data_IF_511300274452
#
_entry.id   IF_511300274452
#
_cell.length_a   1.000
_cell.length_b   1.000
_cell.length_c   1.000
_cell.angle_alpha   90.00
_cell.angle_beta   90.00
_cell.angle_gamma   90.00
#
_symmetry.space_group_name_H-M   'P 1'
#
loop_
_entity.id
_entity.type
_entity.pdbx_description
1 polymer ?
#
# COMPACT_ATOMS: atom_id res chain seq x y z
N UNK A 1 -12.46 -12.15 6.99
CA UNK A 1 -12.24 -10.98 5.97
C UNK A 1 -11.37 -11.85 5.31
N UNK A 2 -10.55 -12.35 5.57
CA UNK A 2 -10.04 -13.21 4.72
C UNK A 2 -10.88 -14.14 4.15
N UNK A 3 -11.21 -15.23 4.57
CA UNK A 3 -12.09 -16.09 3.90
C UNK A 3 -13.23 -15.13 3.00
N UNK A 4 -13.36 -14.45 3.21
CA UNK A 4 -14.75 -13.61 2.00
C UNK A 4 -13.99 -13.16 1.02
N UNK A 5 -12.58 -12.54 1.40
CA UNK A 5 -11.77 -12.11 0.05
C UNK A 5 -11.52 -13.79 -0.99
N UNK A 6 -11.21 -14.54 -0.45
CA UNK A 6 -10.57 -16.22 -0.53
C UNK A 6 -12.16 -16.38 -1.68
N UNK A 7 -13.31 -16.03 -1.15
CA UNK A 7 -14.36 -17.12 -1.52
C UNK A 7 -14.82 -16.03 -2.74
N UNK A 8 -14.64 -14.67 -2.44
CA UNK A 8 -14.70 -13.57 -3.90
C UNK A 8 -13.68 -13.45 -5.03
N UNK A 9 -12.95 -14.12 -4.51
CA UNK A 9 -11.83 -14.47 -6.13
C UNK A 9 -11.77 -15.65 -6.72
N UNK A 10 -11.97 -16.74 -5.78
CA UNK A 10 -12.44 -17.81 -5.84
C UNK A 10 -13.93 -18.15 -6.87
N UNK A 11 -14.62 -17.50 -6.66
CA UNK A 11 -15.93 -17.15 -7.44
C UNK A 11 -15.78 -16.47 -8.71
N UNK A 12 -14.95 -16.15 -8.67
CA UNK A 12 -14.67 -15.04 -10.12
C UNK A 12 -13.37 -15.63 -11.02
N UNK A 13 -13.25 -17.12 -10.40
CA UNK A 13 -12.56 -18.04 -11.13
C UNK A 13 -10.93 -17.88 -10.98
N UNK A 14 -10.78 -16.78 -10.13
CA UNK A 14 -9.42 -16.65 -9.53
C UNK A 14 -8.56 -17.28 -8.83
N UNK A 15 -7.67 -18.29 -9.22
CA UNK A 15 -6.82 -18.87 -8.04
C UNK A 15 -5.57 -19.49 -8.96
N UNK A 16 -4.20 -19.83 -8.18
CA UNK A 16 -4.40 -19.49 -6.59
C UNK A 16 -4.23 -18.07 -5.83
N UNK A 17 -4.15 -17.69 -4.80
CA UNK A 17 -3.85 -16.24 -4.33
C UNK A 17 -1.96 -15.90 -4.54
N UNK A 18 -1.44 -15.18 -5.52
CA UNK A 18 -0.24 -14.87 -5.59
C UNK A 18 0.55 -15.25 -3.89
N UNK A 19 0.21 -14.73 -2.98
CA UNK A 19 0.76 -14.50 -1.46
C UNK A 19 -0.40 -14.89 -0.85
N UNK A 20 0.35 -14.71 1.00
CA UNK A 20 -0.79 -14.68 2.04
C UNK A 20 -1.51 -13.71 2.11
N UNK A 21 -2.70 -13.89 2.07
CA UNK A 21 -3.72 -12.10 2.68
C UNK A 21 -3.16 -11.82 3.58
N UNK A 22 -2.83 -10.04 3.89
CA UNK A 22 -2.80 -9.79 5.08
C UNK A 22 -3.59 -8.77 5.29
N UNK A 23 -4.65 -9.24 6.39
CA UNK A 23 -5.60 -8.46 7.17
C UNK A 23 -5.48 -7.85 8.57
N UNK A 24 -5.03 -6.90 8.82
CA UNK A 24 -4.22 -6.75 9.84
C UNK A 24 -4.64 -5.20 10.40
N UNK A 25 -5.24 -5.45 11.80
CA UNK A 25 -5.85 -4.77 12.52
C UNK A 25 -5.24 -3.59 13.42
N UNK A 26 -5.57 -2.22 13.70
CA UNK A 26 -4.58 -1.76 15.04
C UNK A 26 -2.73 -1.94 14.74
N UNK A 27 -2.33 -2.53 16.15
CA UNK A 27 -0.92 -2.82 16.23
C UNK A 27 -0.21 -3.51 14.95
N UNK A 28 -1.53 -5.15 14.64
CA UNK A 28 -1.09 -5.69 13.76
C UNK A 28 -0.46 -5.15 12.41
N UNK A 29 -1.11 -4.16 12.47
CA UNK A 29 -0.90 -3.64 11.03
C UNK A 29 0.63 -3.08 11.05
N UNK A 30 1.13 -2.88 12.57
CA UNK A 30 3.03 -2.41 12.62
C UNK A 30 3.83 -3.70 11.85
N UNK A 31 3.50 -4.85 11.56
CA UNK A 31 3.80 -5.82 11.19
C UNK A 31 3.54 -6.09 9.80
N UNK A 32 4.95 -6.05 8.60
CA UNK A 32 5.05 -6.05 7.27
C UNK A 32 4.27 -6.82 7.24
N UNK A 33 4.56 -8.34 7.22
CA UNK A 33 3.98 -9.76 6.43
C UNK A 33 3.03 -10.57 7.71
N UNK A 34 2.26 -9.79 8.06
CA UNK A 34 1.24 -10.23 9.49
C UNK A 34 0.00 -10.97 8.87
N UNK A 35 0.53 -12.20 8.94
CA UNK A 35 -0.93 -13.49 8.31
C UNK A 35 -1.05 -14.20 8.73
N UNK A 36 -1.31 -13.66 10.64
CA UNK A 36 -2.33 -14.71 11.28
C UNK A 36 -3.78 -14.11 11.32
N UNK A 37 -4.16 -13.21 10.79
CA UNK A 37 -5.40 -12.56 10.45
C UNK A 37 -6.27 -12.85 11.50
N UNK A 38 -5.84 -13.09 12.58
CA UNK A 38 -7.12 -14.31 13.80
C UNK A 38 -7.23 -12.79 14.84
N UNK A 39 -6.63 -11.86 15.15
CA UNK A 39 -7.39 -10.94 15.76
C UNK A 39 -8.35 -10.61 16.01
N UNK A 40 -8.83 -9.94 17.32
CA UNK A 40 -10.27 -9.14 17.15
C UNK A 40 -9.57 -7.58 17.03
N UNK A 41 -10.94 -7.11 16.00
CA UNK A 41 -10.98 -5.76 15.54
C UNK A 41 -11.52 -4.81 16.44
N UNK A 42 -11.09 -3.91 17.02
CA UNK A 42 -11.75 -2.44 17.77
C UNK A 42 -12.24 -1.40 17.10
N UNK A 43 -13.16 -0.94 17.26
CA UNK A 43 -14.04 0.17 16.20
C UNK A 43 -12.88 1.13 16.12
N UNK A 44 -11.83 1.95 16.90
CA UNK A 44 -10.75 2.89 16.88
C UNK A 44 -9.84 2.52 15.72
N UNK A 45 -9.86 1.14 15.31
CA UNK A 45 -8.42 0.64 14.77
C UNK A 45 -8.51 1.16 13.44
N UNK A 46 -7.67 1.33 12.95
CA UNK A 46 -7.55 0.98 11.44
C UNK A 46 -7.39 -0.74 11.02
N UNK A 47 -7.85 -0.67 9.56
CA UNK A 47 -7.41 -2.50 9.11
C UNK A 47 -6.51 -2.17 7.97
N UNK A 48 -5.40 -2.56 7.88
CA UNK A 48 -4.71 -2.66 6.61
C UNK A 48 -4.64 -3.98 6.05
N UNK A 49 -5.31 -4.21 4.88
CA UNK A 49 -5.26 -5.36 3.77
C UNK A 49 -3.99 -5.04 3.22
N UNK A 50 -3.38 -6.08 2.42
CA UNK A 50 -3.05 -6.26 1.67
C UNK A 50 -3.09 -8.21 0.58
N UNK A 51 -3.55 -7.81 -0.58
CA UNK A 51 -4.42 -8.49 -1.43
C UNK A 51 -3.84 -8.62 -2.58
N UNK A 52 -3.79 -9.86 -3.42
CA UNK A 52 -3.89 -10.04 -4.82
C UNK A 52 -4.36 -11.70 -5.31
N UNK A 53 -4.52 -11.55 -6.26
CA UNK A 53 -4.93 -12.47 -7.28
C UNK A 53 -4.21 -12.49 -8.42
N UNK A 54 -4.31 -14.05 -9.21
CA UNK A 54 -3.71 -14.24 -10.20
C UNK A 54 -4.72 -14.58 -11.71
N UNK A 55 -4.89 -13.89 -12.39
CA UNK A 55 -5.14 -13.88 -13.51
C UNK A 55 -4.45 -13.96 -14.80
N UNK A 56 -5.32 -15.23 -15.62
CA UNK A 56 -4.13 -15.83 -16.78
C UNK A 56 -2.69 -15.72 -16.02
N UNK A 57 -2.43 -16.28 -14.82
CA UNK A 57 -1.25 -16.41 -14.26
C UNK A 57 -0.10 -15.27 -13.92
N UNK A 58 -0.67 -13.85 -14.27
CA UNK A 58 0.03 -12.96 -13.79
C UNK A 58 -0.75 -12.53 -12.31
N UNK A 59 0.22 -11.59 -11.46
CA UNK A 59 0.10 -11.30 -10.07
C UNK A 59 -0.54 -10.12 -10.46
N UNK A 60 -1.70 -9.66 -9.14
CA UNK A 60 -1.61 -8.44 -9.08
C UNK A 60 -2.18 -8.20 -6.89
N UNK A 61 -1.20 -7.17 -6.49
CA UNK A 61 -0.53 -6.59 -5.66
C UNK A 61 -1.34 -5.26 -4.79
N UNK A 62 -2.03 -5.17 -3.89
CA UNK A 62 -2.86 -3.84 -3.51
C UNK A 62 -3.09 -4.62 -2.31
N UNK A 63 -2.48 -3.06 -1.60
CA UNK A 63 -2.85 -2.62 -0.32
C UNK A 63 -3.51 -1.19 -0.16
N UNK A 64 -4.52 -1.44 1.04
CA UNK A 64 -5.32 -0.68 1.40
C UNK A 64 -5.79 -0.81 2.57
N UNK A 65 -5.93 0.50 3.70
CA UNK A 65 -6.10 0.76 5.01
C UNK A 65 -7.23 1.77 5.26
N UNK A 66 -7.95 0.98 5.84
CA UNK A 66 -9.18 1.59 5.85
C UNK A 66 -9.69 1.64 7.94
N UNK A 67 -10.38 2.59 7.60
CA UNK A 67 -10.62 2.87 9.38
C UNK A 67 -11.74 1.84 9.57
N UNK A 68 -11.98 1.34 10.86
CA UNK A 68 -12.64 0.35 11.39
C UNK A 68 -14.29 0.95 11.55
N UNK A 69 -14.12 2.12 11.99
CA UNK A 69 -15.90 2.75 12.83
C UNK A 69 -16.07 3.35 11.78
N UNK A 70 -15.59 3.30 10.31
CA UNK A 70 -15.75 4.51 9.27
C UNK A 70 -15.74 6.08 8.84
N UNK A 71 -14.40 6.27 10.34
CA UNK A 71 -13.97 7.58 10.23
C UNK A 71 -12.50 7.22 10.78
N UNK A 72 -11.42 8.16 9.71
CA UNK A 72 -10.04 8.35 10.22
C UNK A 72 -10.14 9.31 11.71
N UNK A 73 -9.47 8.95 12.42
CA UNK A 73 -9.33 10.08 13.76
C UNK A 73 -8.20 11.29 13.18
N UNK A 74 -8.14 12.32 13.92
CA UNK A 74 -7.13 13.17 13.05
C UNK A 74 -5.64 12.82 13.33
N UNK A 75 -4.99 11.94 14.15
CA UNK A 75 -4.14 11.27 13.57
C UNK A 75 -3.85 10.59 12.42
N UNK A 76 -4.61 9.53 12.69
CA UNK A 76 -4.71 8.43 11.37
C UNK A 76 -4.83 8.77 10.04
N UNK A 77 -5.89 10.38 10.24
CA UNK A 77 -5.44 11.58 8.95
C UNK A 77 -4.85 11.63 8.14
N UNK A 78 -3.77 12.51 9.21
CA UNK A 78 -2.36 13.25 9.18
C UNK A 78 -1.31 12.00 8.85
N UNK A 79 -1.54 10.70 9.34
CA UNK A 79 -0.59 9.71 8.92
C UNK A 79 -0.78 9.16 7.08
N UNK A 80 -2.16 9.00 7.43
CA UNK A 80 -2.85 8.47 6.20
C UNK A 80 -2.45 9.33 4.60
N UNK A 81 -2.57 10.95 5.01
CA UNK A 81 -2.52 12.00 3.75
C UNK A 81 -0.72 11.65 3.62
N UNK A 82 0.40 11.41 4.17
CA UNK A 82 1.07 11.53 4.16
C UNK A 82 1.87 10.33 3.24
N UNK A 83 1.17 9.57 3.72
CA UNK A 83 1.13 8.61 3.07
C UNK A 83 0.73 8.39 1.23
N UNK A 84 -0.64 8.51 1.58
CA UNK A 84 -1.54 8.93 -0.09
C UNK A 84 -0.76 10.15 -1.12
N UNK A 85 -0.17 11.21 -0.51
CA UNK A 85 0.95 11.62 -0.98
C UNK A 85 2.15 11.04 -1.78
N UNK A 86 2.95 10.32 -1.57
CA UNK A 86 3.96 9.59 -1.66
C UNK A 86 3.63 8.49 -2.62
N UNK A 87 2.73 7.81 -2.72
CA UNK A 87 1.86 6.82 -3.62
C UNK A 87 1.76 8.11 -4.44
N UNK A 88 0.42 9.13 -4.88
CA UNK A 88 -0.01 9.53 -5.82
C UNK A 88 1.31 10.47 -6.41
N UNK A 89 2.41 10.72 -5.80
CA UNK A 89 3.72 11.52 -6.30
C UNK A 89 4.67 9.90 -7.19
N UNK A 90 4.74 8.95 -6.36
CA UNK A 90 5.84 8.16 -6.92
C UNK A 90 4.77 7.86 -8.44
N UNK A 91 3.16 7.51 -8.23
CA UNK A 91 2.71 7.58 -9.74
C UNK A 91 2.62 8.69 -10.67
N UNK A 92 2.85 9.37 -10.42
CA UNK A 92 2.56 11.15 -10.90
C UNK A 92 4.16 10.41 -11.76
N UNK A 93 5.28 10.36 -11.14
CA UNK A 93 6.65 10.87 -12.15
C UNK A 93 7.12 9.39 -12.55
N UNK A 94 6.66 7.80 -11.71
CA UNK A 94 7.20 6.87 -12.53
C UNK A 94 7.13 6.64 -13.81
N UNK A 95 8.37 6.07 -14.78
CA UNK A 95 8.34 6.02 -15.63
C UNK A 95 9.40 5.42 -16.58
N UNK A 96 9.54 5.03 -17.83
CA UNK A 96 10.60 3.77 -18.22
C UNK A 96 12.11 4.77 -18.06
N UNK A 97 13.56 4.37 -18.12
CA UNK A 97 14.69 4.21 -17.39
C UNK A 97 15.35 4.89 -16.21
N UNK A 98 13.76 5.27 -15.21
CA UNK A 98 14.05 5.22 -14.08
C UNK A 98 14.09 3.91 -12.95
N UNK A 99 15.04 4.11 -12.20
CA UNK A 99 15.36 2.90 -11.05
C UNK A 99 14.34 3.30 -9.81
N UNK A 100 14.59 1.43 -9.24
CA UNK A 100 13.24 1.61 -7.94
C UNK A 100 14.24 2.40 -7.03
N UNK A 101 15.22 1.95 -7.06
CA UNK A 101 16.43 3.03 -6.11
C UNK A 101 15.79 4.55 -6.38
N UNK A 102 15.73 5.35 -7.46
CA UNK A 102 15.33 6.86 -7.54
C UNK A 102 14.28 6.95 -6.97
N UNK A 103 13.24 6.16 -7.15
CA UNK A 103 11.33 5.90 -6.79
C UNK A 103 11.74 6.11 -5.41
N UNK A 104 12.56 5.06 -4.68
CA UNK A 104 12.69 4.93 -3.34
C UNK A 104 13.47 5.99 -2.83
N UNK A 105 14.34 6.90 -3.02
CA UNK A 105 15.07 8.01 -2.70
C UNK A 105 13.59 8.74 -2.40
N UNK A 106 13.47 9.51 -3.38
CA UNK A 106 12.18 10.27 -3.63
C UNK A 106 10.96 9.73 -2.48
N UNK A 107 10.32 8.77 -2.76
CA UNK A 107 9.52 8.23 -1.42
C UNK A 107 9.77 8.40 -0.39
N UNK A 108 11.23 8.15 0.49
CA UNK A 108 11.97 8.72 1.44
C UNK A 108 11.62 9.64 1.85
N UNK A 109 11.96 10.48 0.83
CA UNK A 109 12.08 12.31 1.29
C UNK A 109 10.54 12.70 1.47
N UNK A 110 9.71 12.33 0.54
CA UNK A 110 8.36 12.88 1.25
C UNK A 110 8.03 12.49 2.26
N UNK A 111 8.07 10.83 2.96
CA UNK A 111 7.39 10.58 3.99
C UNK A 111 8.23 11.25 5.17
N UNK A 112 9.58 11.41 4.90
CA UNK A 112 10.25 12.26 5.92
C UNK A 112 9.89 13.67 6.50
N UNK A 113 9.58 14.20 4.82
CA UNK A 113 9.10 15.66 5.09
C UNK A 113 8.03 15.68 5.99
N UNK A 114 7.37 14.79 5.64
CA UNK A 114 5.90 14.91 5.51
C UNK A 114 5.64 14.85 7.49
N UNK A 115 6.37 13.81 7.80
CA UNK A 115 6.10 13.34 9.27
C UNK A 115 7.36 14.56 10.13
N UNK A 116 8.15 15.05 9.56
CA UNK A 116 8.87 15.93 10.30
C UNK A 116 7.58 17.25 10.65
N UNK A 117 7.26 17.88 9.67
CA UNK A 117 5.86 18.87 9.44
C UNK A 117 4.85 18.37 10.42
N UNK A 118 4.72 17.52 10.36
CA UNK A 118 3.18 17.01 11.69
C UNK A 118 3.86 16.79 12.64
N UNK A 119 4.69 17.07 12.83
CA UNK A 119 5.81 16.75 14.18
C UNK A 119 5.44 15.26 14.70
N UNK A 120 5.48 14.14 13.65
CA UNK A 120 5.35 13.16 13.82
C UNK A 120 7.17 12.09 13.99
N UNK A 121 7.89 12.66 13.95
CA UNK A 121 9.30 12.99 14.09
C UNK A 121 10.33 13.97 14.11
N UNK A 122 11.21 14.32 15.07
CA UNK A 122 12.47 15.30 15.23
C UNK A 122 13.17 15.61 13.85
N UNK A 123 13.97 14.21 13.36
CA UNK A 123 15.04 14.25 12.08
C UNK A 123 14.48 13.56 11.62
N UNK A 124 14.64 13.91 9.87
CA UNK A 124 14.18 13.20 8.74
C UNK A 124 15.02 11.74 8.74
N UNK A 125 16.12 11.38 9.60
CA UNK A 125 16.85 10.43 9.88
C UNK A 125 15.90 9.37 10.07
N UNK A 126 14.83 10.10 11.54
CA UNK A 126 14.35 8.88 11.94
C UNK A 126 13.40 8.29 11.34
N UNK A 127 12.94 8.51 9.86
CA UNK A 127 11.97 8.08 8.87
C UNK A 127 12.34 6.69 9.10
N UNK A 128 13.11 5.87 8.40
CA UNK A 128 13.89 4.30 8.72
C UNK A 128 13.19 3.64 9.82
N UNK A 129 12.60 4.14 10.80
CA UNK A 129 12.25 3.59 12.04
C UNK A 129 10.78 3.06 12.07
N UNK A 130 9.99 4.04 11.07
CA UNK A 130 8.89 4.22 10.40
C UNK A 130 8.21 3.63 9.63
N UNK A 131 9.40 3.46 8.49
CA UNK A 131 9.58 3.27 6.87
C UNK A 131 10.31 2.21 6.42
N UNK A 132 10.50 0.90 6.56
CA UNK A 132 11.80 0.00 6.32
C UNK A 132 11.48 -1.45 5.09
N UNK A 133 10.79 -0.57 4.50
CA UNK A 133 10.89 -1.79 2.92
C UNK A 133 11.02 -0.88 1.31
N UNK A 134 11.18 -1.00 0.63
CA UNK A 134 10.84 -0.70 -0.84
C UNK A 134 9.59 -0.26 -1.16
N UNK A 135 9.81 0.94 -1.77
CA UNK A 135 8.60 1.30 -2.43
C UNK A 135 8.18 0.81 -3.52
N UNK A 136 8.32 -0.39 -4.14
CA UNK A 136 8.54 -0.94 -5.35
C UNK A 136 9.10 -2.06 -5.91
N UNK A 137 8.22 -3.10 -6.27
CA UNK A 137 8.94 -4.21 -6.64
C UNK A 137 8.67 -4.53 -7.94
N UNK A 138 8.64 -5.54 -9.33
CA UNK A 138 8.61 -6.17 -10.14
C UNK A 138 7.49 -7.02 -10.19
N UNK A 139 6.40 -6.87 -10.59
CA UNK A 139 5.05 -7.76 -10.11
C UNK A 139 4.84 -8.25 -12.00
N UNK A 140 4.65 -9.82 -11.79
CA UNK A 140 5.00 -10.50 -13.23
C UNK A 140 4.08 -12.06 -12.90
N UNK A 141 4.75 -13.16 -13.24
CA UNK A 141 4.32 -14.32 -13.29
C UNK A 141 4.35 -14.53 -11.51
N UNK A 142 5.27 -13.75 -11.38
CA UNK A 142 5.15 -14.20 -9.51
C UNK A 142 5.32 -12.47 -8.83
N UNK A 143 4.65 -12.53 -7.64
CA UNK A 143 4.42 -11.12 -6.76
C UNK A 143 5.48 -10.35 -6.85
N UNK A 144 6.90 -11.33 -6.35
CA UNK A 144 8.20 -10.17 -6.32
C UNK A 144 8.87 -11.13 -7.89
N UNK A 145 8.13 -10.66 -8.86
CA UNK A 145 9.21 -11.08 -10.07
C UNK A 145 10.38 -11.04 -10.05
N UNK A 146 11.66 -11.74 -10.95
CA UNK A 146 13.26 -11.27 -10.91
C UNK A 146 13.29 -10.12 -11.34
N UNK A 147 13.50 -9.16 -10.45
CA UNK A 147 14.52 -7.68 -11.52
C UNK A 147 15.38 -7.84 -10.63
N UNK A 148 16.48 -6.94 -11.57
CA UNK A 148 17.87 -6.11 -10.62
C UNK A 148 17.13 -5.23 -10.40
N UNK A 149 17.29 -4.45 -8.91
CA UNK A 149 16.80 -3.32 -8.27
C UNK A 149 17.45 -2.42 -8.70
N UNK A 150 18.38 -1.81 -9.93
CA UNK A 150 18.96 -0.74 -9.82
C UNK A 150 19.50 -0.58 -11.48
N UNK A 151 18.72 -1.76 -12.22
CA UNK A 151 18.50 -1.51 -13.40
C UNK A 151 17.32 -0.36 -13.97
N UNK A 152 17.11 0.11 -15.19
CA UNK A 152 16.26 1.30 -15.28
C UNK A 152 15.18 -0.01 -15.89
N UNK A 153 14.32 0.96 -15.25
CA UNK A 153 12.82 0.09 -15.22
C UNK A 153 12.42 0.16 -17.07
N UNK A 154 12.28 -0.88 -17.38
CA UNK A 154 11.96 -1.11 -19.21
C UNK A 154 10.46 -0.95 -19.31
N UNK A 155 9.91 -0.11 -20.82
CA UNK A 155 8.98 0.26 -21.30
C UNK A 155 7.86 -1.02 -21.13
N UNK A 156 6.62 -0.77 -20.90
CA UNK A 156 5.91 -1.74 -20.23
C UNK A 156 5.62 -2.83 -18.91
N UNK A 157 7.12 -2.74 -18.22
CA UNK A 157 7.40 -3.26 -16.96
C UNK A 157 5.97 -3.03 -15.97
N UNK A 158 5.29 -3.83 -15.24
CA UNK A 158 4.37 -3.66 -14.27
C UNK A 158 5.19 -3.94 -13.28
N UNK A 159 5.21 -2.84 -11.81
CA UNK A 159 5.70 -2.91 -10.51
C UNK A 159 4.58 -2.16 -9.79
N UNK A 160 4.65 -2.66 -8.49
CA UNK A 160 4.05 -2.09 -7.39
C UNK A 160 4.41 -0.33 -7.31
N UNK A 161 3.71 -0.11 -6.86
CA UNK A 161 4.00 1.30 -5.72
C UNK A 161 3.24 1.34 -4.68
N UNK A 162 4.00 1.70 -3.31
CA UNK A 162 3.75 0.88 -1.83
C UNK A 162 3.97 1.31 -0.59
N UNK A 163 4.10 3.05 -0.77
CA UNK A 163 5.00 3.32 0.37
C UNK A 163 3.83 3.26 1.68
N UNK A 164 4.44 3.30 2.71
CA UNK A 164 3.71 2.67 3.91
C UNK A 164 4.41 3.80 4.85
N UNK A 165 3.40 3.74 6.61
CA UNK A 165 4.51 4.31 7.59
C UNK A 165 3.39 3.30 8.77
N UNK A 166 4.62 3.00 9.51
CA UNK A 166 4.17 1.88 10.65
C UNK A 166 4.86 2.81 12.10
N UNK A 167 4.00 2.97 12.50
CA UNK A 167 4.06 3.34 14.12
C UNK A 167 3.47 2.98 14.88
N UNK A 168 4.26 2.18 15.72
CA UNK A 168 3.95 0.60 16.79
C UNK A 168 3.82 1.73 18.09
N UNK A 169 4.19 2.40 18.48
CA UNK A 169 3.53 3.33 19.53
C UNK A 169 1.86 3.45 19.32
N UNK A 170 1.67 3.86 18.29
CA UNK A 170 0.00 4.28 17.98
C UNK A 170 -0.34 3.34 17.57
N UNK A 171 -0.17 2.37 17.53
CA UNK A 171 -1.12 0.77 16.92
C UNK A 171 -1.32 1.44 15.56
N UNK A 172 -0.73 2.43 14.40
CA UNK A 172 -0.78 2.69 13.26
C UNK A 172 0.14 2.08 12.43
N UNK A 173 -0.66 1.00 11.71
CA UNK A 173 0.28 0.70 10.41
C UNK A 173 -0.74 1.26 9.23
N UNK A 174 -0.06 2.11 8.12
CA UNK A 174 -1.00 2.51 6.47
C UNK A 174 0.16 1.87 6.12
N UNK A 175 -0.51 1.47 4.82
CA UNK A 175 0.37 0.86 3.24
C UNK A 175 -0.93 1.63 2.33
N UNK A 176 -0.61 2.13 1.00
CA UNK A 176 -1.47 2.10 -0.09
C UNK A 176 -0.59 2.07 -1.23
N UNK A 177 -1.09 1.29 -1.77
CA UNK A 177 -0.41 0.02 -3.17
C UNK A 177 -1.25 0.11 -3.89
N UNK A 178 -0.74 0.55 -5.08
CA UNK A 178 -0.95 0.18 -6.45
C UNK A 178 -0.16 -0.62 -7.50
N UNK A 179 -0.89 -0.82 -8.58
CA UNK A 179 -0.02 -1.75 -9.62
C UNK A 179 0.12 -0.58 -11.00
N UNK A 180 1.79 -0.26 -10.90
CA UNK A 180 1.75 0.97 -12.04
C UNK A 180 2.64 -0.47 -13.06
N UNK A 181 1.92 0.33 -14.67
CA UNK A 181 2.37 -0.07 -15.98
C UNK A 181 3.26 1.03 -16.25
N UNK A 182 4.47 0.91 -16.52
CA UNK A 182 5.33 2.12 -16.84
C UNK A 182 5.33 2.07 -18.09
N UNK A 183 5.36 3.49 -18.81
CA UNK A 183 5.49 3.64 -20.10
C UNK A 183 6.55 4.51 -20.15
N UNK A 184 6.87 4.88 -21.72
CA UNK A 184 7.92 5.92 -21.92
C UNK A 184 7.89 6.81 -21.54
N UNK A 185 7.12 7.73 -21.14
CA UNK A 185 6.88 8.84 -19.76
C UNK A 185 6.11 9.64 -18.65
N UNK A 186 5.44 8.52 -18.84
CA UNK A 186 4.50 8.14 -17.43
C UNK A 186 4.64 6.61 -17.61
N UNK A 187 3.47 6.93 -16.06
CA UNK A 187 2.87 5.20 -15.53
C UNK A 187 1.32 5.66 -15.90
N UNK A 188 0.62 4.32 -15.96
CA UNK A 188 -0.48 4.13 -15.90
C UNK A 188 -0.88 3.19 -14.86
N UNK A 189 -1.73 3.95 -13.70
CA UNK A 189 -2.40 2.87 -12.55
C UNK A 189 -3.03 2.15 -13.10
N UNK A 190 -3.25 1.14 -12.79
CA UNK A 190 -3.79 -0.41 -13.08
C UNK A 190 -4.81 -0.62 -12.13
N UNK A 191 -4.81 -0.04 -11.01
CA UNK A 191 -5.67 0.00 -9.63
C UNK A 191 -6.12 1.36 -9.48
N UNK A 192 -6.35 2.54 -10.49
CA UNK A 192 -6.86 3.34 -10.08
C UNK A 192 -8.75 3.60 -9.80
N UNK A 193 -9.40 2.75 -9.79
CA UNK A 193 -10.79 1.95 -9.69
C UNK A 193 -10.84 1.77 -8.25
N UNK A 194 -9.93 1.23 -7.58
CA UNK A 194 -9.93 1.31 -6.08
C UNK A 194 -9.70 2.59 -5.35
N UNK A 195 -10.25 2.56 -4.31
CA UNK A 195 -10.56 4.05 -3.49
C UNK A 195 -9.35 3.89 -2.68
N UNK A 196 -9.20 5.25 -2.76
CA UNK A 196 -7.75 5.45 -1.92
C UNK A 196 -8.07 6.85 -1.04
N UNK A 197 -8.95 7.79 -1.81
CA UNK A 197 -9.01 9.26 -1.10
C UNK A 197 -9.92 9.15 -0.34
N UNK A 198 -9.32 9.54 1.29
CA UNK A 198 -9.93 10.07 2.93
C UNK A 198 -11.84 10.18 2.56
N UNK A 199 -12.06 11.07 1.75
CA UNK A 199 -13.31 11.41 1.41
C UNK A 199 -13.97 10.45 0.76
N UNK A 200 -13.69 9.39 -0.02
CA UNK A 200 -14.15 9.12 -0.91
C UNK A 200 -14.37 7.16 0.04
N UNK A 201 -13.28 7.16 0.85
CA UNK A 201 -13.44 6.07 1.77
C UNK A 201 -14.42 6.14 3.07
N UNK A 202 -14.41 7.32 3.37
CA UNK A 202 -15.13 7.69 4.95
C UNK A 202 -16.85 7.65 4.61
N UNK A 203 -16.98 8.35 3.15
CA UNK A 203 -18.35 8.41 2.19
C UNK A 203 -18.65 6.57 1.80
N UNK A 204 -18.01 5.87 1.77
CA UNK A 204 -17.94 4.08 1.44
C UNK A 204 -18.59 3.65 2.13
N UNK A 205 -17.95 4.20 3.53
CA UNK A 205 -18.01 3.54 5.04
C UNK A 205 -19.41 3.77 5.40
N UNK A 206 -19.83 5.03 5.55
CA UNK A 206 -21.12 5.40 5.97
C UNK A 206 -22.07 5.11 5.32
N UNK A 207 -22.10 4.67 3.97
CA UNK A 207 -23.16 3.66 3.29
C UNK A 207 -23.62 2.40 3.06
N UNK A 208 -22.41 2.07 3.41
CA UNK A 208 -22.45 -0.03 4.54
C UNK A 208 -22.34 0.38 5.60
N UNK A 209 -23.39 1.08 6.56
CA UNK A 209 -23.12 0.52 7.93
C UNK A 209 -24.85 -0.03 8.07
N UNK A 210 -25.57 -0.55 7.66
CA UNK A 210 -26.87 -0.79 7.60
C UNK A 210 -26.64 -2.40 7.25
#
# INVERSE_FOLDING_TARGET
LEAFFDYTIKDEGNNPVPFKTIAASGINATTLHYSSNNSLINDNDLILFDLGCKYDNYCADISRTFPINGKFSKLQKTIYEIVLKANKQICKIAKANMTIRQLQEICIDILATGCLNASLIKDKKEISKYYFHSVSHSIGLDTHDPFIKDTPLPVNAVISNEPGLYFKEYGIGIRIEDDLLIKENHAINLSSKIIKEIKDIEKFMERNKD
#
